data_IF_664074611693
#
_entry.id   IF_664074611693
#
_cell.length_a   1.000
_cell.length_b   1.000
_cell.length_c   1.000
_cell.angle_alpha   90.00
_cell.angle_beta   90.00
_cell.angle_gamma   90.00
#
_symmetry.space_group_name_H-M   'P 1'
#
loop_
_entity.id
_entity.type
_entity.pdbx_description
1 polymer ?
#
# COMPACT_ATOMS: atom_id res chain seq x y z
N UNK A 1 -53.59 39.55 -20.23
CA UNK A 1 -53.43 38.24 -20.87
C UNK A 1 -53.14 37.23 -20.49
N UNK A 2 -54.04 35.73 -20.18
CA UNK A 2 -53.81 34.59 -19.67
C UNK A 2 -52.42 34.24 -20.43
N UNK A 3 -51.50 34.05 -19.75
CA UNK A 3 -50.25 32.84 -19.60
C UNK A 3 -50.89 31.79 -19.19
N UNK A 4 -51.94 31.02 -19.74
CA UNK A 4 -51.85 29.77 -19.79
C UNK A 4 -50.87 28.43 -20.14
N UNK A 5 -50.04 28.70 -19.02
CA UNK A 5 -48.73 27.43 -19.08
C UNK A 5 -49.05 26.32 -19.42
N UNK A 6 -48.83 25.86 -20.36
CA UNK A 6 -49.00 24.69 -21.08
C UNK A 6 -47.62 23.73 -20.46
N UNK A 7 -48.11 23.05 -19.59
CA UNK A 7 -46.83 22.32 -18.38
C UNK A 7 -47.06 21.14 -19.82
N UNK A 8 -45.76 21.11 -20.75
CA UNK A 8 -45.49 19.77 -21.21
C UNK A 8 -45.17 18.62 -20.07
N UNK A 9 -46.16 17.88 -20.15
CA UNK A 9 -45.74 16.66 -19.59
C UNK A 9 -44.57 15.52 -19.87
N UNK A 10 -43.81 15.73 -19.13
CA UNK A 10 -42.43 15.05 -19.85
C UNK A 10 -42.63 13.60 -19.34
N UNK A 11 -41.96 12.62 -20.39
CA UNK A 11 -42.06 11.10 -20.23
C UNK A 11 -42.08 10.65 -18.92
N UNK A 12 -41.05 11.14 -18.23
CA UNK A 12 -41.07 10.96 -16.43
C UNK A 12 -42.62 11.60 -16.21
N UNK A 13 -42.65 12.00 -15.90
CA UNK A 13 -44.73 12.57 -15.26
C UNK A 13 -45.35 11.23 -16.01
N UNK A 14 -45.43 11.12 -17.28
CA UNK A 14 -46.41 10.35 -17.76
C UNK A 14 -46.24 8.59 -17.19
N UNK A 15 -44.75 8.04 -17.07
CA UNK A 15 -44.59 6.65 -16.50
C UNK A 15 -44.66 6.45 -15.03
N UNK A 16 -44.06 8.08 -14.30
CA UNK A 16 -44.61 8.07 -12.72
C UNK A 16 -46.39 7.19 -12.69
N UNK A 17 -47.03 7.87 -13.29
CA UNK A 17 -48.35 7.90 -13.09
C UNK A 17 -49.07 6.23 -13.20
N UNK A 18 -48.42 5.53 -14.21
CA UNK A 18 -49.09 4.23 -14.40
C UNK A 18 -48.43 3.17 -14.36
N UNK A 19 -46.64 3.69 -15.08
CA UNK A 19 -45.67 2.34 -15.04
C UNK A 19 -45.58 1.49 -14.03
N UNK A 20 -45.46 1.89 -13.02
CA UNK A 20 -45.26 0.91 -11.77
C UNK A 20 -46.84 0.70 -11.19
N UNK A 21 -47.96 0.61 -12.05
CA UNK A 21 -49.32 0.12 -11.12
C UNK A 21 -49.31 -1.34 -10.66
N UNK A 22 -48.42 -2.30 -11.60
CA UNK A 22 -48.65 -3.68 -11.33
C UNK A 22 -47.02 -4.02 -10.54
N UNK A 23 -46.60 -3.42 -10.09
CA UNK A 23 -45.30 -3.64 -9.65
C UNK A 23 -44.95 -2.70 -8.08
N UNK A 24 -45.45 -2.94 -7.21
CA UNK A 24 -45.27 -2.70 -5.81
C UNK A 24 -43.89 -2.36 -5.02
N UNK A 25 -43.19 -4.12 -5.54
CA UNK A 25 -41.45 -3.74 -5.24
C UNK A 25 -41.00 -2.98 -5.31
N UNK A 26 -41.18 -2.69 -6.95
CA UNK A 26 -40.68 -1.48 -7.95
C UNK A 26 -40.50 0.12 -7.57
N UNK A 27 -41.84 0.17 -6.96
CA UNK A 27 -41.77 1.02 -6.00
C UNK A 27 -41.27 1.76 -4.97
N UNK A 28 -41.26 1.00 -3.89
CA UNK A 28 -40.48 1.02 -2.80
C UNK A 28 -39.02 1.20 -3.46
N UNK A 29 -38.45 0.54 -3.96
CA UNK A 29 -37.16 0.18 -4.35
C UNK A 29 -36.72 1.30 -5.19
N UNK A 30 -37.47 1.76 -5.74
CA UNK A 30 -37.04 3.32 -6.40
C UNK A 30 -37.54 4.60 -5.69
N UNK A 31 -38.07 4.28 -4.63
CA UNK A 31 -38.55 5.72 -4.24
C UNK A 31 -37.24 5.55 -2.63
N UNK A 32 -37.31 4.58 -2.38
CA UNK A 32 -35.23 4.28 -1.65
C UNK A 32 -34.09 4.44 -2.52
N UNK A 33 -34.39 4.78 -4.03
CA UNK A 33 -32.97 4.58 -4.33
C UNK A 33 -33.32 6.40 -4.75
N UNK A 34 -34.31 6.97 -5.15
CA UNK A 34 -34.93 8.34 -5.06
C UNK A 34 -34.44 9.14 -3.52
N UNK A 35 -35.07 8.56 -2.28
CA UNK A 35 -34.19 9.23 -1.08
C UNK A 35 -32.74 9.13 -0.73
N UNK A 36 -31.98 7.87 -1.23
CA UNK A 36 -30.64 7.53 -1.36
C UNK A 36 -30.34 8.50 -1.70
N UNK A 37 -30.55 9.49 -2.55
CA UNK A 37 -29.89 10.10 -3.86
C UNK A 37 -29.75 11.85 -2.34
N UNK A 38 -30.36 12.25 -1.44
CA UNK A 38 -30.59 13.21 -0.62
C UNK A 38 -29.55 13.25 0.01
N UNK A 39 -29.08 14.04 -0.09
CA UNK A 39 -27.19 13.99 1.02
C UNK A 39 -27.60 13.92 2.88
N UNK A 40 -28.79 14.89 2.40
CA UNK A 40 -29.26 14.71 3.81
C UNK A 40 -29.41 13.34 4.39
N UNK A 41 -29.94 12.39 3.93
CA UNK A 41 -30.43 11.15 4.17
C UNK A 41 -29.07 10.46 3.98
N UNK A 42 -28.97 9.24 5.13
CA UNK A 42 -27.28 8.35 4.84
C UNK A 42 -28.44 6.93 5.68
N UNK A 43 -27.73 5.73 4.94
CA UNK A 43 -28.02 4.98 5.39
C UNK A 43 -29.53 3.78 5.60
N UNK A 44 -29.65 4.45 4.11
CA UNK A 44 -31.21 4.26 3.86
C UNK A 44 -31.92 2.63 3.10
N UNK A 45 -31.91 1.68 4.18
CA UNK A 45 -32.47 0.72 4.32
C UNK A 45 -33.91 0.11 3.89
N UNK A 46 -34.03 -0.92 3.02
CA UNK A 46 -35.57 -1.47 2.81
C UNK A 46 -35.71 -2.36 4.77
N UNK A 47 -36.77 -2.37 4.88
CA UNK A 47 -37.15 -3.14 6.03
C UNK A 47 -37.87 -4.26 5.75
N UNK A 48 -38.16 -4.42 4.01
CA UNK A 48 -38.38 -6.15 4.01
C UNK A 48 -38.07 -6.16 2.83
N UNK A 49 -36.52 -6.76 2.56
CA UNK A 49 -36.10 -7.00 1.36
C UNK A 49 -37.33 -8.47 0.52
N UNK A 50 -38.16 -8.98 0.59
CA UNK A 50 -38.63 -9.94 0.33
C UNK A 50 -40.52 -9.32 -0.33
N UNK A 51 -40.34 -8.09 0.30
CA UNK A 51 -42.07 -7.60 0.29
C UNK A 51 -42.93 -8.53 1.54
N UNK A 52 -43.49 -7.50 2.45
CA UNK A 52 -44.22 -8.32 3.51
C UNK A 52 -45.35 -6.97 3.42
N UNK A 53 -46.60 -7.17 4.29
CA UNK A 53 -47.51 -6.23 5.15
C UNK A 53 -46.30 -5.25 5.82
N UNK A 54 -46.05 -3.98 5.84
CA UNK A 54 -44.70 -3.63 6.64
C UNK A 54 -45.28 -2.86 7.61
N UNK A 55 -46.62 -2.44 7.39
CA UNK A 55 -47.34 -1.56 8.92
C UNK A 55 -46.50 0.06 8.46
N UNK A 56 -46.88 0.46 7.51
CA UNK A 56 -46.96 1.44 6.74
C UNK A 56 -45.29 1.92 7.22
N UNK A 57 -44.16 1.51 6.95
CA UNK A 57 -42.92 1.72 7.19
C UNK A 57 -42.14 1.06 6.14
N UNK A 58 -41.73 1.08 4.85
CA UNK A 58 -41.31 0.61 3.86
C UNK A 58 -39.54 1.21 3.57
N UNK A 59 -39.42 1.81 4.65
CA UNK A 59 -37.76 2.85 4.36
C UNK A 59 -37.44 3.02 5.93
N UNK A 60 -36.28 2.62 6.20
CA UNK A 60 -35.48 3.32 7.12
C UNK A 60 -34.48 4.15 6.75
N UNK A 61 -33.51 5.19 7.87
CA UNK A 61 -33.02 6.22 7.08
C UNK A 61 -32.15 6.49 8.21
N UNK A 62 -31.10 7.30 8.18
CA UNK A 62 -30.65 8.31 9.29
C UNK A 62 -30.45 9.69 8.64
N UNK A 63 -31.49 10.62 9.13
CA UNK A 63 -31.22 12.07 8.30
C UNK A 63 -30.33 12.85 9.55
N UNK A 64 -29.73 13.86 8.66
CA UNK A 64 -28.45 14.61 9.40
C UNK A 64 -27.32 13.75 10.19
N UNK A 65 -26.99 12.85 10.19
CA UNK A 65 -26.47 11.54 10.62
C UNK A 65 -26.44 11.11 11.65
N UNK A 66 -27.61 11.96 12.64
CA UNK A 66 -28.20 11.18 14.03
C UNK A 66 -29.17 10.67 14.05
N UNK A 67 -30.43 11.04 13.48
CA UNK A 67 -31.76 11.24 13.80
C UNK A 67 -32.55 9.78 12.77
N UNK A 68 -33.15 8.92 13.27
CA UNK A 68 -33.63 8.37 12.54
C UNK A 68 -34.78 8.46 11.95
N UNK A 69 -34.82 7.91 10.58
CA UNK A 69 -36.00 8.67 9.95
C UNK A 69 -36.62 7.20 9.11
N UNK A 70 -38.53 7.80 9.10
CA UNK A 70 -38.70 6.77 8.26
C UNK A 70 -39.70 7.10 7.22
N UNK A 71 -39.53 6.26 6.02
CA UNK A 71 -39.99 6.78 4.54
C UNK A 71 -41.51 5.45 4.63
N UNK A 72 -42.59 6.13 4.21
CA UNK A 72 -43.57 5.22 3.35
C UNK A 72 -44.14 6.18 2.48
N UNK A 73 -44.42 4.74 1.18
CA UNK A 73 -44.51 4.66 -0.07
C UNK A 73 -46.45 4.81 -0.02
N UNK A 74 -46.81 6.04 -0.90
CA UNK A 74 -48.01 5.85 -1.03
C UNK A 74 -48.37 6.35 -2.95
N UNK A 75 -48.35 5.27 -3.52
CA UNK A 75 -48.62 5.40 -4.61
C UNK A 75 -50.05 5.28 -5.37
N UNK A 76 -50.61 5.76 -5.48
CA UNK A 76 -52.45 5.27 -6.37
C UNK A 76 -52.24 4.54 -8.02
N UNK A 77 -52.81 3.63 -8.28
CA UNK A 77 -52.59 3.39 -10.11
C UNK A 77 -53.30 4.56 -10.81
N UNK A 78 -52.91 4.24 -11.88
CA UNK A 78 -53.28 5.93 -12.66
C UNK A 78 -53.43 7.42 -12.66
N UNK A 79 -52.48 7.29 -11.88
CA UNK A 79 -52.40 8.42 -10.98
C UNK A 79 -53.01 9.71 -11.74
N UNK A 80 -53.86 10.34 -11.55
CA UNK A 80 -55.03 11.43 -12.06
C UNK A 80 -55.29 13.10 -11.29
N UNK A 81 -54.84 12.81 -10.16
CA UNK A 81 -54.99 14.01 -9.17
C UNK A 81 -56.07 14.19 -8.65
N UNK A 82 -57.45 13.21 -9.24
CA UNK A 82 -58.12 13.84 -8.79
C UNK A 82 -58.70 14.38 -7.23
N UNK A 83 -59.62 15.06 -6.93
CA UNK A 83 -59.82 15.07 -5.13
C UNK A 83 -59.94 13.62 -4.83
N UNK A 84 -60.67 12.40 -5.00
CA UNK A 84 -60.80 11.20 -4.50
C UNK A 84 -59.04 10.70 -4.20
N UNK A 85 -58.16 10.89 -5.09
CA UNK A 85 -57.00 10.15 -5.18
C UNK A 85 -55.96 10.67 -4.05
N UNK A 86 -56.61 11.85 -4.10
CA UNK A 86 -55.94 13.05 -2.75
C UNK A 86 -56.24 12.41 -1.53
N UNK A 87 -57.67 12.50 -1.50
CA UNK A 87 -57.92 12.27 -0.37
C UNK A 87 -57.74 10.74 0.44
N UNK A 88 -57.34 9.94 -0.52
CA UNK A 88 -57.15 8.36 -0.03
C UNK A 88 -55.56 8.56 0.03
N UNK A 89 -54.99 9.04 -0.77
CA UNK A 89 -53.09 9.14 -0.30
C UNK A 89 -53.37 10.39 1.00
N UNK A 90 -53.99 10.99 1.31
CA UNK A 90 -53.91 11.72 2.84
C UNK A 90 -54.34 10.83 4.09
N UNK A 91 -55.59 10.50 3.60
CA UNK A 91 -55.84 9.27 4.84
C UNK A 91 -54.62 7.95 5.06
N UNK A 92 -53.56 7.72 3.79
CA UNK A 92 -52.58 6.56 4.11
C UNK A 92 -51.27 7.79 4.66
N UNK A 93 -51.20 8.64 4.39
CA UNK A 93 -50.16 9.51 5.05
C UNK A 93 -50.28 9.35 6.40
N UNK A 94 -51.81 9.82 6.73
CA UNK A 94 -51.83 10.05 8.38
C UNK A 94 -52.10 8.54 8.96
N UNK A 95 -52.39 7.23 8.27
CA UNK A 95 -52.31 5.81 8.88
C UNK A 95 -50.52 5.36 8.87
N UNK A 96 -49.85 5.95 7.88
CA UNK A 96 -48.56 5.67 8.02
C UNK A 96 -47.79 6.31 8.99
N UNK A 97 -47.84 7.85 8.96
CA UNK A 97 -47.42 8.32 10.11
C UNK A 97 -47.62 8.22 11.68
N UNK A 98 -48.79 7.81 11.89
CA UNK A 98 -49.28 7.18 13.63
C UNK A 98 -48.88 5.77 13.48
N UNK A 99 -48.73 5.00 12.57
CA UNK A 99 -47.70 3.65 12.93
C UNK A 99 -45.97 3.79 12.73
N UNK A 100 -45.51 4.91 12.11
CA UNK A 100 -44.58 5.25 12.16
C UNK A 100 -43.78 6.01 13.77
N UNK A 101 -45.13 6.39 14.21
CA UNK A 101 -45.24 7.48 15.38
C UNK A 101 -45.53 6.37 16.66
N UNK A 102 -46.26 5.30 16.49
CA UNK A 102 -46.42 4.13 17.42
C UNK A 102 -45.33 3.21 17.43
N UNK A 103 -44.98 3.08 16.46
CA UNK A 103 -43.44 2.25 16.64
C UNK A 103 -42.08 2.88 17.03
N UNK A 104 -42.20 3.97 16.99
CA UNK A 104 -40.86 5.21 17.74
C UNK A 104 -41.42 6.33 18.24
N UNK A 105 -42.10 6.61 19.42
CA UNK A 105 -42.95 7.58 19.84
C UNK A 105 -41.97 9.00 19.87
N UNK A 106 -40.49 8.91 20.19
CA UNK A 106 -39.60 9.85 19.88
C UNK A 106 -38.96 9.91 18.10
N UNK A 107 -39.81 9.39 17.64
CA UNK A 107 -39.66 9.64 15.88
C UNK A 107 -39.67 11.32 15.82
N UNK A 108 -38.38 11.47 14.97
CA UNK A 108 -37.96 12.89 14.44
C UNK A 108 -38.25 13.44 13.08
N UNK A 109 -38.02 12.65 12.68
CA UNK A 109 -38.23 12.98 10.99
C UNK A 109 -39.15 11.75 10.15
N UNK A 110 -39.61 11.95 9.01
CA UNK A 110 -40.43 11.26 8.58
C UNK A 110 -40.42 11.16 7.13
N UNK A 111 -40.47 10.61 6.03
CA UNK A 111 -40.52 10.75 4.85
C UNK A 111 -42.24 9.99 4.01
N UNK A 112 -42.07 10.92 3.12
CA UNK A 112 -43.35 10.08 2.45
C UNK A 112 -43.48 10.68 1.02
N UNK A 113 -43.65 9.71 0.31
CA UNK A 113 -43.28 9.36 -1.16
C UNK A 113 -44.68 9.21 -2.14
N UNK A 114 -44.95 9.64 -3.10
CA UNK A 114 -46.14 9.44 -3.65
C UNK A 114 -46.11 9.96 -5.42
N UNK A 115 -46.71 9.57 -5.81
CA UNK A 115 -46.70 9.52 -7.41
C UNK A 115 -48.24 10.97 -8.04
N UNK A 116 -48.74 11.19 -6.60
CA UNK A 116 -50.09 11.86 -7.01
C UNK A 116 -48.78 13.55 -6.46
N UNK A 117 -49.78 14.33 -7.64
CA UNK A 117 -49.04 15.88 -7.14
C UNK A 117 -50.19 16.48 -5.70
N UNK A 118 -49.85 17.18 -4.73
CA UNK A 118 -49.75 18.05 -4.22
C UNK A 118 -49.70 19.68 -4.47
N UNK A 119 -50.29 20.44 -4.34
CA UNK A 119 -50.50 21.98 -3.92
C UNK A 119 -49.15 22.53 -2.64
N UNK A 120 -48.55 23.59 -2.82
CA UNK A 120 -48.08 23.73 -1.12
C UNK A 120 -48.74 23.65 -0.14
N UNK A 121 -50.28 24.30 -0.64
CA UNK A 121 -51.05 24.28 0.86
C UNK A 121 -51.46 22.71 0.69
N UNK A 122 -51.49 22.42 0.50
CA UNK A 122 -52.16 20.87 1.08
C UNK A 122 -50.60 20.07 1.63
N UNK A 123 -49.39 20.05 1.29
CA UNK A 123 -48.46 19.81 1.54
C UNK A 123 -47.98 20.10 2.63
N UNK A 124 -48.28 21.36 3.17
CA UNK A 124 -48.39 21.87 4.50
C UNK A 124 -49.05 21.53 5.15
N UNK A 125 -50.09 21.59 5.17
CA UNK A 125 -51.36 20.84 5.90
C UNK A 125 -50.81 19.23 6.78
N UNK A 126 -50.38 18.43 5.45
CA UNK A 126 -49.44 17.18 5.86
C UNK A 126 -48.45 17.81 6.89
N UNK A 127 -47.83 18.47 6.52
CA UNK A 127 -46.19 18.80 7.56
C UNK A 127 -46.81 19.24 9.17
N UNK A 128 -47.93 20.45 8.87
CA UNK A 128 -48.20 20.39 10.38
C UNK A 128 -49.18 19.16 10.87
N UNK A 129 -49.77 18.55 10.27
CA UNK A 129 -50.09 17.31 10.76
C UNK A 129 -48.91 16.20 11.30
N UNK A 130 -47.84 15.91 11.00
CA UNK A 130 -46.39 15.20 11.50
C UNK A 130 -45.84 16.22 12.61
N UNK A 131 -46.25 17.64 12.62
CA UNK A 131 -45.64 18.52 13.83
C UNK A 131 -46.22 17.97 15.14
N UNK A 132 -47.79 17.86 14.66
CA UNK A 132 -48.55 17.80 15.69
C UNK A 132 -48.38 16.68 16.38
N UNK A 133 -48.25 15.24 15.93
CA UNK A 133 -47.70 14.02 16.50
C UNK A 133 -46.13 14.31 17.04
N UNK A 134 -45.13 15.48 16.92
CA UNK A 134 -43.91 15.24 17.60
C UNK A 134 -42.85 15.11 16.24
N UNK A 135 -43.41 14.92 15.25
CA UNK A 135 -42.46 14.67 14.09
C UNK A 135 -41.62 16.65 13.62
N UNK A 136 -40.28 16.48 13.85
CA UNK A 136 -40.01 17.66 13.55
C UNK A 136 -39.53 18.00 12.23
N UNK A 137 -39.49 17.23 11.39
CA UNK A 137 -39.11 17.34 9.79
C UNK A 137 -39.65 16.02 9.26
N UNK A 138 -40.44 16.91 8.30
CA UNK A 138 -41.14 16.15 7.26
C UNK A 138 -41.06 16.24 5.69
N UNK A 139 -40.44 15.39 4.98
CA UNK A 139 -40.43 15.62 3.71
C UNK A 139 -41.46 14.56 2.97
N UNK A 140 -42.03 15.61 2.26
CA UNK A 140 -43.45 15.37 0.93
C UNK A 140 -42.55 15.13 -0.38
N UNK A 141 -42.10 14.03 -0.82
CA UNK A 141 -42.25 13.76 -2.31
C UNK A 141 -42.77 13.54 -3.09
N UNK A 142 -43.98 14.46 -3.53
CA UNK A 142 -44.79 14.36 -4.61
C UNK A 142 -44.73 13.98 -6.20
N UNK A 143 -45.41 13.71 -6.87
CA UNK A 143 -44.48 13.45 -8.32
C UNK A 143 -44.24 14.38 -9.31
N UNK A 144 -44.56 15.67 -8.48
CA UNK A 144 -43.22 16.54 -9.18
C UNK A 144 -42.13 16.51 -8.52
N UNK A 145 -41.99 16.55 -7.55
CA UNK A 145 -40.44 15.94 -6.42
C UNK A 145 -39.73 15.17 -7.11
N UNK A 146 -40.10 13.79 -6.95
CA UNK A 146 -40.05 12.44 -7.70
C UNK A 146 -39.27 12.65 -9.06
N UNK A 147 -40.33 13.60 -9.69
CA UNK A 147 -39.79 13.75 -11.29
C UNK A 147 -38.55 15.05 -11.24
N UNK A 148 -37.99 15.71 -10.75
CA UNK A 148 -36.89 16.68 -10.65
C UNK A 148 -36.00 15.68 -10.06
N UNK A 149 -36.26 15.36 -8.94
CA UNK A 149 -34.68 14.40 -8.64
C UNK A 149 -34.45 13.08 -9.61
N UNK A 150 -35.29 12.38 -10.61
CA UNK A 150 -35.27 11.53 -11.54
C UNK A 150 -34.57 12.34 -12.81
N UNK A 151 -35.05 13.01 -12.95
CA UNK A 151 -34.80 14.18 -14.11
C UNK A 151 -33.06 14.54 -13.59
N UNK A 152 -32.79 14.51 -12.55
CA UNK A 152 -31.10 15.05 -12.41
C UNK A 152 -30.05 14.07 -12.31
N UNK A 153 -28.79 14.08 -12.72
CA UNK A 153 -27.75 13.55 -13.20
C UNK A 153 -27.46 12.79 -12.11
N UNK A 154 -28.27 12.81 -10.95
CA UNK A 154 -27.89 11.63 -10.01
C UNK A 154 -28.84 10.15 -10.37
N UNK A 155 -30.08 10.92 -10.31
CA UNK A 155 -31.63 10.12 -10.72
C UNK A 155 -31.75 9.44 -12.10
N UNK A 156 -30.89 9.51 -13.25
CA UNK A 156 -30.86 8.97 -14.48
C UNK A 156 -30.81 7.62 -14.88
N UNK A 157 -29.67 7.01 -13.74
CA UNK A 157 -29.80 5.71 -13.63
C UNK A 157 -31.25 5.29 -12.66
N UNK A 158 -31.75 5.58 -11.75
CA UNK A 158 -32.59 5.27 -11.40
C UNK A 158 -34.41 5.36 -12.19
N UNK A 159 -34.22 6.39 -12.95
CA UNK A 159 -35.03 6.52 -13.91
C UNK A 159 -35.10 5.65 -15.22
N UNK A 160 -33.61 5.04 -15.46
CA UNK A 160 -34.13 3.84 -15.94
C UNK A 160 -34.20 2.98 -16.37
N UNK A 161 -33.06 2.36 -14.76
CA UNK A 161 -33.74 1.07 -14.22
C UNK A 161 -35.23 1.28 -14.09
N UNK A 162 -36.39 1.84 -13.35
CA UNK A 162 -37.37 1.74 -12.67
C UNK A 162 -38.44 2.05 -13.39
N UNK A 163 -38.27 2.98 -14.54
CA UNK A 163 -39.07 3.86 -15.47
C UNK A 163 -39.05 3.06 -16.99
N UNK A 164 -38.10 3.03 -17.60
CA UNK A 164 -37.50 2.43 -18.58
C UNK A 164 -37.37 3.49 -19.57
N UNK A 165 -36.65 4.82 -19.11
CA UNK A 165 -36.78 5.82 -20.11
C UNK A 165 -35.12 5.87 -20.57
N UNK A 166 -34.98 5.63 -21.71
CA UNK A 166 -33.47 6.09 -22.12
C UNK A 166 -32.63 7.04 -21.37
N UNK A 167 -31.73 7.41 -21.70
CA UNK A 167 -30.70 8.35 -21.41
C UNK A 167 -30.71 8.97 -22.86
N UNK A 168 -31.24 10.46 -23.22
CA UNK A 168 -30.57 11.11 -24.48
C UNK A 168 -29.03 11.39 -23.83
N UNK A 169 -28.53 11.50 -25.47
CA UNK A 169 -26.89 11.75 -25.71
C UNK A 169 -26.42 12.81 -24.48
N UNK A 170 -27.21 14.20 -24.63
CA UNK A 170 -26.89 15.17 -23.44
C UNK A 170 -26.99 14.83 -21.77
N UNK A 171 -27.86 13.81 -21.74
CA UNK A 171 -27.98 13.32 -20.03
C UNK A 171 -26.74 12.11 -19.96
N UNK A 172 -26.45 11.49 -21.25
CA UNK A 172 -25.33 10.83 -20.97
C UNK A 172 -24.10 11.71 -20.52
N UNK A 173 -23.86 12.68 -21.98
CA UNK A 173 -22.52 13.48 -21.50
C UNK A 173 -22.69 14.08 -19.62
N UNK A 174 -23.96 14.59 -19.01
CA UNK A 174 -24.25 15.33 -17.92
C UNK A 174 -23.52 14.24 -16.76
N UNK A 175 -24.13 12.75 -17.26
CA UNK A 175 -23.61 11.55 -16.48
C UNK A 175 -22.07 11.20 -16.59
N UNK A 176 -21.90 11.19 -17.31
CA UNK A 176 -20.00 11.14 -17.79
C UNK A 176 -19.12 11.53 -16.88
N UNK A 177 -20.17 13.28 -17.01
CA UNK A 177 -18.92 14.46 -16.61
C UNK A 177 -19.31 14.61 -14.92
N UNK A 178 -20.14 13.97 -14.30
CA UNK A 178 -20.25 13.48 -12.96
C UNK A 178 -19.55 12.45 -12.41
N UNK A 179 -19.78 11.19 -13.12
CA UNK A 179 -19.10 10.17 -12.64
C UNK A 179 -17.90 9.43 -13.17
N UNK A 180 -17.39 10.02 -14.22
CA UNK A 180 -16.57 9.73 -14.91
C UNK A 180 -15.11 9.40 -13.67
N UNK A 181 -14.63 10.99 -13.32
CA UNK A 181 -13.83 10.92 -12.54
C UNK A 181 -13.43 9.81 -11.35
N UNK A 182 -14.94 9.74 -10.74
CA UNK A 182 -14.96 8.74 -9.82
C UNK A 182 -14.64 7.33 -10.16
N UNK A 183 -15.20 6.63 -11.20
CA UNK A 183 -14.94 5.44 -11.45
C UNK A 183 -13.61 5.44 -12.53
N UNK A 184 -12.81 6.32 -12.66
CA UNK A 184 -11.40 6.17 -12.69
C UNK A 184 -10.70 6.32 -11.74
N UNK A 185 -11.01 7.51 -10.83
CA UNK A 185 -10.37 7.04 -9.24
C UNK A 185 -10.55 5.27 -8.94
N UNK A 186 -11.91 5.46 -8.56
CA UNK A 186 -11.89 3.99 -7.85
C UNK A 186 -11.57 2.42 -8.80
N UNK A 187 -11.15 2.70 -9.85
CA UNK A 187 -10.51 2.11 -10.64
C UNK A 187 -8.58 1.91 -10.67
N UNK A 188 -8.31 3.07 -10.39
CA UNK A 188 -7.04 3.83 -10.87
C UNK A 188 -6.05 3.16 -9.15
N UNK A 189 -6.74 3.62 -7.97
CA UNK A 189 -6.21 3.37 -6.74
C UNK A 189 -6.30 2.76 -6.62
N UNK A 190 -7.88 1.52 -7.12
CA UNK A 190 -7.65 0.19 -6.62
C UNK A 190 -6.96 -0.81 -7.09
N UNK A 191 -6.46 -0.44 -8.19
CA UNK A 191 -5.78 -1.47 -9.20
C UNK A 191 -4.09 -1.16 -8.25
N UNK A 192 -3.80 0.03 -7.96
CA UNK A 192 -2.33 0.55 -7.18
C UNK A 192 -2.73 -0.30 -5.90
N UNK A 193 -3.48 -0.28 -5.26
CA UNK A 193 -3.63 -0.83 -3.79
C UNK A 193 -3.43 -2.30 -4.02
N UNK A 194 -3.98 -2.92 -4.64
CA UNK A 194 -3.68 -4.10 -5.04
C UNK A 194 -1.98 -4.93 -5.59
N UNK A 195 -1.75 -3.62 -6.42
CA UNK A 195 -0.51 -4.32 -6.89
C UNK A 195 0.66 -3.51 -5.83
N UNK A 196 0.78 -2.65 -5.40
CA UNK A 196 1.40 -2.37 -4.15
C UNK A 196 1.38 -3.57 -2.38
N UNK A 197 0.22 -4.36 -2.47
CA UNK A 197 -0.02 -5.15 -1.42
C UNK A 197 0.50 -6.29 -1.87
N UNK A 198 -0.01 -7.16 -3.54
CA UNK A 198 1.18 -8.22 -3.89
C UNK A 198 2.53 -8.17 -4.13
N UNK A 199 2.96 -6.35 -4.32
CA UNK A 199 4.61 -6.63 -3.98
C UNK A 199 4.97 -6.56 -2.82
N UNK A 200 4.13 -6.64 -1.95
CA UNK A 200 4.31 -6.52 -0.43
C UNK A 200 4.59 -7.96 -0.16
N UNK A 201 3.81 -8.89 -0.06
CA UNK A 201 3.22 -10.49 -0.16
C UNK A 201 4.42 -11.10 -0.65
N UNK A 202 4.78 -10.81 -2.11
CA UNK A 202 5.94 -11.40 -3.36
C UNK A 202 7.12 -11.14 -2.45
N UNK A 203 7.51 -9.91 -1.37
CA UNK A 203 8.73 -9.46 -0.82
C UNK A 203 8.54 -10.26 0.42
N UNK A 204 7.85 -10.08 0.73
CA UNK A 204 7.47 -11.23 2.33
C UNK A 204 7.61 -12.88 2.36
N UNK A 205 7.40 -13.32 0.96
CA UNK A 205 7.54 -14.52 0.57
C UNK A 205 9.05 -14.82 0.24
N UNK A 206 9.47 -14.08 -0.55
CA UNK A 206 11.30 -13.61 -1.04
C UNK A 206 12.09 -13.61 0.34
N UNK A 207 11.44 -13.36 1.49
CA UNK A 207 12.41 -12.68 2.39
C UNK A 207 12.68 -14.04 2.95
N UNK A 208 11.97 -15.19 3.18
CA UNK A 208 12.29 -16.27 3.74
C UNK A 208 13.04 -17.03 3.08
N UNK A 209 13.48 -16.61 1.91
CA UNK A 209 14.69 -17.49 1.36
C UNK A 209 15.67 -16.83 2.25
N UNK A 210 17.28 -18.24 1.43
CA UNK A 210 18.29 -17.80 2.42
C UNK A 210 19.28 -16.29 1.48
N UNK A 211 19.73 -15.46 2.79
CA UNK A 211 20.35 -14.46 2.05
C UNK A 211 21.59 -14.77 1.32
N UNK A 212 21.61 -14.53 -0.27
CA UNK A 212 22.72 -14.55 -0.81
C UNK A 212 23.93 -13.91 -0.89
N UNK A 213 23.85 -12.77 -0.35
CA UNK A 213 24.41 -11.50 -0.01
C UNK A 213 23.97 -9.95 0.06
N UNK A 214 24.80 -9.40 1.10
CA UNK A 214 24.62 -8.19 1.03
C UNK A 214 25.35 -7.42 0.19
N UNK A 215 25.20 -6.57 -0.34
CA UNK A 215 25.73 -5.60 -1.34
C UNK A 215 25.59 -3.68 -0.74
N UNK A 216 26.58 -3.08 -0.46
CA UNK A 216 26.81 -1.90 -0.01
C UNK A 216 27.65 -0.90 -1.67
N UNK A 217 26.89 -0.24 -1.96
CA UNK A 217 27.24 0.38 -2.69
C UNK A 217 27.31 2.13 -2.77
N UNK A 218 28.61 2.39 -2.27
CA UNK A 218 29.01 4.07 -1.77
C UNK A 218 28.76 4.44 -3.60
N UNK A 219 28.22 5.21 -3.67
CA UNK A 219 28.04 6.46 -4.89
C UNK A 219 28.96 7.59 -4.48
N UNK A 220 29.80 8.48 -5.12
CA UNK A 220 30.99 9.57 -5.41
C UNK A 220 30.04 10.45 -5.49
N UNK A 221 30.42 11.55 -5.28
CA UNK A 221 29.86 13.08 -5.84
C UNK A 221 29.78 13.17 -7.85
N UNK A 222 31.24 12.81 -8.01
CA UNK A 222 31.52 12.61 -9.15
C UNK A 222 32.52 11.73 -9.77
N UNK A 223 33.03 11.84 -10.74
CA UNK A 223 34.30 10.23 -11.15
C UNK A 223 35.22 11.20 -10.74
N UNK A 224 35.88 10.09 -10.22
CA UNK A 224 37.53 10.43 -9.46
C UNK A 224 38.57 10.12 -10.21
N UNK A 225 39.58 10.25 -10.22
CA UNK A 225 40.68 9.73 -10.63
C UNK A 225 41.46 8.77 -10.05
N UNK A 226 41.68 7.28 -10.04
CA UNK A 226 42.60 6.69 -8.82
C UNK A 226 43.27 6.99 -8.07
N UNK A 227 44.16 8.04 -8.92
CA UNK A 227 45.09 8.69 -7.45
C UNK A 227 44.16 9.88 -6.64
N UNK A 228 43.26 10.46 -7.05
CA UNK A 228 42.48 11.24 -6.15
C UNK A 228 41.62 10.51 -5.11
N UNK A 229 41.40 9.24 -5.23
CA UNK A 229 40.72 8.37 -4.16
C UNK A 229 42.03 7.91 -3.06
N UNK A 230 43.27 7.21 -4.05
CA UNK A 230 44.65 7.05 -3.38
C UNK A 230 43.89 5.84 -3.08
N UNK A 231 45.03 5.38 -1.66
CA UNK A 231 43.97 4.83 -0.59
C UNK A 231 43.13 4.48 -0.02
N UNK A 232 42.32 3.64 0.42
CA UNK A 232 40.63 3.79 0.89
C UNK A 232 40.38 2.74 1.91
N UNK A 233 39.45 2.55 2.32
CA UNK A 233 38.92 1.97 3.30
C UNK A 233 37.38 2.38 3.47
N UNK A 234 36.53 1.10 3.12
CA UNK A 234 35.20 1.10 2.79
C UNK A 234 34.45 0.15 3.89
N UNK A 235 33.52 0.37 4.63
CA UNK A 235 33.19 -1.00 5.77
C UNK A 235 32.20 -0.62 6.05
N UNK A 236 31.51 -1.59 6.29
CA UNK A 236 29.72 -1.77 6.76
C UNK A 236 29.84 -2.69 8.34
N UNK A 237 29.69 -2.06 9.21
CA UNK A 237 29.02 -2.81 10.75
C UNK A 237 27.45 -3.35 10.29
N UNK A 238 27.17 -4.63 10.50
CA UNK A 238 25.95 -4.53 10.58
C UNK A 238 25.62 -5.72 11.78
N UNK A 239 24.49 -4.61 13.09
CA UNK A 239 24.39 -6.40 13.79
C UNK A 239 22.78 -6.31 13.61
N UNK A 240 22.69 -7.49 13.73
CA UNK A 240 21.31 -8.50 13.57
C UNK A 240 20.62 -8.04 15.10
N UNK A 241 18.89 -7.96 14.79
CA UNK A 241 18.56 -8.45 16.24
C UNK A 241 18.50 -9.05 17.29
N UNK A 242 19.05 -10.64 16.27
CA UNK A 242 18.96 -11.14 17.28
C UNK A 242 19.68 -12.60 16.68
N UNK A 243 20.54 -13.10 17.71
CA UNK A 243 21.55 -13.94 17.27
C UNK A 243 21.57 -15.12 16.25
N UNK A 244 21.22 -15.23 15.23
CA UNK A 244 21.04 -16.65 14.07
C UNK A 244 21.88 -17.24 14.06
N UNK A 245 22.01 -18.70 14.33
CA UNK A 245 22.98 -19.74 13.77
C UNK A 245 24.60 -19.06 14.22
N UNK A 246 24.25 -18.57 15.81
CA UNK A 246 25.59 -17.82 16.47
C UNK A 246 25.93 -16.75 15.79
N UNK A 247 25.45 -16.18 14.60
CA UNK A 247 26.12 -14.80 14.30
C UNK A 247 25.07 -13.41 14.99
N UNK A 248 25.55 -12.97 15.31
CA UNK A 248 25.10 -11.34 15.78
C UNK A 248 25.42 -10.10 14.91
N UNK A 249 27.04 -10.34 14.56
CA UNK A 249 27.54 -8.78 14.19
C UNK A 249 28.28 -9.77 12.76
N UNK A 250 27.98 -9.21 11.55
CA UNK A 250 28.97 -8.81 10.39
C UNK A 250 29.49 -7.42 10.38
N UNK A 251 30.72 -8.08 9.51
CA UNK A 251 31.61 -6.86 9.73
C UNK A 251 31.97 -7.28 8.27
N UNK A 252 32.06 -6.62 6.66
CA UNK A 252 32.54 -6.45 5.87
C UNK A 252 32.79 -5.07 5.06
N UNK A 253 33.97 -5.36 3.57
CA UNK A 253 34.29 -4.19 3.04
C UNK A 253 35.58 -4.31 1.95
N UNK A 254 35.96 -2.93 1.67
CA UNK A 254 36.52 -3.34 0.81
C UNK A 254 37.65 -2.35 0.97
N UNK A 255 39.43 -2.56 0.85
CA UNK A 255 40.51 -1.84 1.16
C UNK A 255 41.00 -1.78 -0.62
N UNK A 256 42.04 -1.00 -1.13
CA UNK A 256 43.70 -1.38 -1.56
C UNK A 256 44.10 -2.17 -1.25
N UNK A 257 44.90 -2.53 -1.77
CA UNK A 257 45.56 -3.85 -1.96
C UNK A 257 45.13 -4.99 -1.43
N UNK A 258 45.14 -5.95 -3.50
CA UNK A 258 43.98 -6.64 -3.74
C UNK A 258 44.70 -7.57 -3.22
N UNK A 259 46.09 -8.58 -2.70
CA UNK A 259 46.05 -9.45 -1.63
C UNK A 259 46.09 -9.37 -0.20
N UNK A 260 45.26 -7.92 0.33
CA UNK A 260 45.14 -7.69 2.08
C UNK A 260 44.75 -9.15 2.72
N UNK A 261 43.86 -9.68 2.23
CA UNK A 261 43.04 -10.33 3.33
C UNK A 261 43.06 -12.06 2.90
N UNK A 262 43.94 -12.38 2.03
CA UNK A 262 44.24 -13.90 1.33
C UNK A 262 45.17 -14.57 2.74
N UNK A 263 45.12 -16.03 2.84
CA UNK A 263 46.13 -16.84 3.26
C UNK A 263 47.08 -16.59 3.30
N UNK A 264 47.64 -16.14 2.62
CA UNK A 264 49.52 -15.96 2.45
C UNK A 264 49.15 -14.32 1.84
N UNK A 265 48.75 -13.49 2.50
CA UNK A 265 49.09 -12.47 2.46
C UNK A 265 50.53 -12.12 2.80
N UNK A 266 51.22 -12.64 3.69
CA UNK A 266 52.40 -12.17 4.11
C UNK A 266 53.59 -12.67 3.12
N UNK A 267 53.02 -13.35 2.42
CA UNK A 267 54.34 -13.69 1.48
C UNK A 267 53.95 -12.50 -0.23
N UNK A 268 53.00 -12.57 -0.35
CA UNK A 268 52.24 -12.10 -1.20
C UNK A 268 52.65 -10.37 -0.85
N UNK A 269 52.32 -9.79 0.30
CA UNK A 269 53.02 -8.64 0.50
C UNK A 269 54.16 -8.14 -0.04
N UNK A 270 54.99 -9.40 0.27
CA UNK A 270 56.67 -8.96 0.02
C UNK A 270 56.62 -9.34 -1.46
N UNK A 271 55.59 -9.31 -2.31
CA UNK A 271 55.93 -9.33 -3.71
C UNK A 271 55.50 -7.30 -3.96
N UNK A 272 55.45 -6.67 -3.36
CA UNK A 272 55.62 -5.20 -3.49
C UNK A 272 54.07 -4.71 -4.64
N UNK A 273 53.10 -5.36 -4.10
CA UNK A 273 51.67 -4.95 -4.13
C UNK A 273 51.79 -3.15 -4.14
N UNK A 274 51.35 -1.74 -5.25
CA UNK A 274 51.40 -0.66 -4.96
C UNK A 274 50.29 -0.68 -4.17
N UNK A 275 50.11 0.55 -3.02
CA UNK A 275 48.63 1.02 -2.59
C UNK A 275 48.12 1.92 -3.34
N UNK A 276 46.79 2.05 -2.90
CA UNK A 276 45.78 2.44 -3.79
C UNK A 276 44.94 1.85 -4.64
N UNK A 277 43.59 2.46 -4.87
CA UNK A 277 42.84 1.70 -5.65
C UNK A 277 42.36 1.58 -7.26
N UNK A 278 43.43 2.28 -7.81
CA UNK A 278 44.03 1.36 -9.24
C UNK A 278 44.75 0.52 -9.28
N UNK A 279 45.61 0.45 -8.13
CA UNK A 279 46.25 -0.99 -8.28
C UNK A 279 45.65 -2.44 -7.91
N UNK A 280 44.47 -2.31 -7.18
CA UNK A 280 44.19 -3.30 -6.69
C UNK A 280 43.32 -3.41 -5.82
N UNK A 281 42.04 -3.95 -5.67
CA UNK A 281 41.08 -3.71 -4.97
C UNK A 281 40.94 -5.69 -3.84
N UNK A 282 41.03 -5.18 -2.29
CA UNK A 282 40.53 -6.35 -1.62
C UNK A 282 39.37 -6.49 -0.53
N UNK A 283 38.74 -7.47 -0.73
CA UNK A 283 36.96 -7.62 0.00
C UNK A 283 37.35 -8.61 1.45
N UNK A 284 37.02 -7.88 2.41
CA UNK A 284 37.11 -8.62 3.59
C UNK A 284 35.93 -9.24 3.96
N UNK A 285 35.60 -10.13 5.03
CA UNK A 285 34.47 -10.21 5.61
C UNK A 285 34.36 -10.92 6.84
N UNK A 286 33.93 -10.51 8.14
CA UNK A 286 34.33 -10.83 9.31
C UNK A 286 32.84 -11.22 10.21
N UNK A 287 32.84 -12.85 10.69
CA UNK A 287 31.19 -12.38 11.61
C UNK A 287 31.71 -13.22 13.11
N UNK A 288 31.05 -12.29 14.30
CA UNK A 288 30.85 -12.15 14.95
C UNK A 288 30.26 -13.26 15.92
N UNK A 289 30.47 -14.54 16.67
CA UNK A 289 29.49 -15.52 16.86
C UNK A 289 29.30 -15.82 18.08
N UNK A 290 28.41 -15.40 18.88
CA UNK A 290 27.72 -15.27 20.43
C UNK A 290 27.25 -17.11 20.09
N UNK A 291 27.96 -17.78 21.03
CA UNK A 291 26.85 -18.83 21.71
C UNK A 291 26.74 -18.60 23.36
N UNK A 292 25.01 -19.50 22.96
CA UNK A 292 24.44 -18.78 24.55
C UNK A 292 24.57 -20.13 25.05
N UNK A 293 25.65 -20.06 26.26
CA UNK A 293 26.16 -21.09 27.08
C UNK A 293 24.81 -21.89 27.31
N UNK A 294 24.54 -22.77 27.24
CA UNK A 294 23.54 -23.52 27.79
C UNK A 294 22.38 -24.57 26.85
N UNK A 295 22.37 -23.79 25.53
CA UNK A 295 20.86 -24.45 24.68
C UNK A 295 21.13 -25.23 23.81
N UNK A 296 21.81 -26.65 24.16
CA UNK A 296 21.85 -27.88 23.38
C UNK A 296 20.74 -27.63 22.18
N UNK A 297 20.45 -27.24 21.26
CA UNK A 297 19.91 -27.67 20.02
C UNK A 297 20.87 -28.25 18.91
N UNK A 298 20.72 -29.66 18.96
CA UNK A 298 21.61 -30.57 18.01
C UNK A 298 22.88 -31.02 18.51
N UNK A 299 23.34 -32.42 19.20
CA UNK A 299 24.66 -32.94 19.51
C UNK A 299 25.44 -33.12 18.58
N UNK A 300 26.56 -32.01 18.63
CA UNK A 300 27.96 -32.53 17.60
C UNK A 300 28.99 -33.22 19.10
N UNK A 301 30.07 -34.26 18.51
CA UNK A 301 30.26 -35.36 19.73
C UNK A 301 31.78 -33.80 19.71
N UNK A 302 31.79 -33.51 21.30
CA UNK A 302 32.84 -33.23 22.03
C UNK A 302 33.84 -33.73 21.62
N UNK A 303 35.05 -33.01 21.12
CA UNK A 303 36.37 -33.59 20.76
C UNK A 303 37.52 -32.75 21.71
N UNK A 304 37.96 -33.00 22.55
CA UNK A 304 39.27 -32.25 23.40
C UNK A 304 39.67 -30.81 23.87
N UNK A 305 39.37 -31.20 25.13
CA UNK A 305 40.00 -30.40 26.41
C UNK A 305 41.34 -29.02 26.00
N UNK A 306 41.19 -28.16 25.86
CA UNK A 306 42.36 -27.03 26.44
C UNK A 306 42.07 -25.97 26.84
N UNK A 307 41.87 -25.85 28.27
CA UNK A 307 42.17 -24.38 28.82
C UNK A 307 41.76 -23.12 28.21
N UNK A 308 40.91 -22.20 28.45
CA UNK A 308 41.27 -20.92 29.69
C UNK A 308 39.97 -20.40 29.60
N UNK A 309 38.85 -20.21 30.92
CA UNK A 309 38.26 -19.69 30.79
C UNK A 309 37.90 -18.19 30.85
N UNK A 310 37.93 -18.08 29.43
CA UNK A 310 37.96 -15.83 29.16
C UNK A 310 37.20 -15.93 28.02
N UNK A 311 35.90 -15.43 28.24
CA UNK A 311 35.13 -15.14 27.41
C UNK A 311 35.67 -15.01 25.35
N UNK A 312 35.60 -16.33 24.83
CA UNK A 312 36.10 -16.44 23.24
C UNK A 312 34.59 -15.60 22.27
N UNK A 313 33.93 -15.31 22.91
CA UNK A 313 32.57 -15.06 22.54
C UNK A 313 32.82 -13.68 21.73
N UNK A 314 33.83 -13.05 21.86
CA UNK A 314 33.79 -11.39 21.51
C UNK A 314 34.42 -11.26 20.49
N UNK A 315 35.24 -12.05 19.43
CA UNK A 315 36.39 -11.87 18.44
C UNK A 315 35.80 -12.05 17.13
N UNK A 316 35.73 -11.19 16.02
CA UNK A 316 35.36 -11.10 14.68
C UNK A 316 36.33 -12.19 14.30
N UNK A 317 35.70 -13.35 13.22
CA UNK A 317 36.17 -14.34 13.19
C UNK A 317 36.18 -14.03 11.15
N UNK A 318 37.37 -14.11 10.09
CA UNK A 318 37.16 -13.94 8.85
C UNK A 318 36.93 -15.25 8.43
N UNK A 319 35.91 -15.07 7.94
CA UNK A 319 34.87 -16.03 6.92
C UNK A 319 34.94 -16.00 5.43
N UNK A 320 35.81 -14.75 4.91
CA UNK A 320 36.00 -14.76 3.28
C UNK A 320 36.76 -13.75 3.12
N UNK A 321 37.35 -13.37 2.21
CA UNK A 321 37.82 -12.66 1.22
C UNK A 321 37.65 -12.63 -0.03
N UNK A 322 37.93 -11.33 -0.65
CA UNK A 322 37.85 -11.58 -2.49
C UNK A 322 38.89 -10.40 -2.64
N UNK A 323 39.61 -10.70 -4.44
CA UNK A 323 40.54 -9.66 -4.66
C UNK A 323 39.86 -9.23 -6.00
N UNK A 324 40.27 -7.92 -6.34
CA UNK A 324 39.32 -7.28 -7.47
C UNK A 324 40.69 -6.57 -8.09
N UNK A 325 40.50 -6.35 -9.60
CA UNK A 325 41.74 -5.12 -10.52
C UNK A 325 41.16 -4.18 -9.86
N UNK A 326 42.27 -2.80 -9.71
CA UNK A 326 41.75 -1.90 -9.72
C UNK A 326 41.07 -0.93 -10.62
N UNK A 327 40.88 0.74 -10.30
CA UNK A 327 39.29 1.03 -10.94
C UNK A 327 39.87 2.43 -11.19
N UNK A 328 40.08 2.82 -12.56
CA UNK A 328 40.21 4.07 -13.00
C UNK A 328 39.44 4.94 -14.34
N UNK A 329 38.30 5.74 -14.30
CA UNK A 329 37.83 6.37 -12.98
C UNK A 329 37.40 5.58 -12.47
N UNK A 330 36.83 6.46 -10.90
CA UNK A 330 36.32 6.08 -9.51
C UNK A 330 34.90 6.24 -9.52
N UNK A 331 34.07 5.97 -9.79
CA UNK A 331 32.42 6.63 -9.72
C UNK A 331 31.41 5.98 -8.61
N UNK A 332 31.66 4.62 -7.87
CA UNK A 332 31.11 4.31 -6.98
C UNK A 332 32.46 3.27 -6.24
N UNK A 333 32.39 2.93 -4.82
CA UNK A 333 32.57 1.62 -4.53
C UNK A 333 31.59 0.63 -3.80
N UNK A 334 32.20 -0.63 -4.21
CA UNK A 334 31.12 -1.34 -3.70
C UNK A 334 32.03 -2.68 -2.89
N UNK A 335 30.88 -2.85 -1.61
CA UNK A 335 31.44 -3.90 -0.83
C UNK A 335 30.61 -5.09 -0.55
N UNK A 336 30.78 -5.89 0.03
CA UNK A 336 29.58 -7.23 -0.22
C UNK A 336 30.03 -7.85 1.04
N UNK A 337 29.16 -8.82 1.61
CA UNK A 337 28.76 -9.90 2.57
C UNK A 337 28.37 -10.74 1.46
N UNK A 338 29.29 -12.17 1.32
CA UNK A 338 28.70 -13.30 0.92
C UNK A 338 29.09 -14.57 1.75
N UNK A 339 28.21 -15.66 2.32
CA UNK A 339 28.12 -16.70 2.64
C UNK A 339 28.53 -17.58 2.37
N UNK A 340 28.96 -17.69 0.60
CA UNK A 340 28.77 -18.92 -0.36
C UNK A 340 29.98 -18.50 -1.15
N UNK A 341 31.10 -18.91 -1.78
CA UNK A 341 31.47 -18.75 -3.24
C UNK A 341 31.55 -20.21 -3.59
N UNK A 342 30.61 -21.26 -3.34
CA UNK A 342 30.70 -22.30 -3.33
C UNK A 342 29.30 -22.92 -4.02
N UNK A 343 28.78 -23.76 -4.81
CA UNK A 343 28.11 -24.17 -5.52
C UNK A 343 26.85 -25.34 -4.13
N UNK A 344 27.56 -25.44 -3.26
CA UNK A 344 26.78 -26.16 -1.95
C UNK A 344 26.83 -25.67 -1.09
N UNK A 345 25.45 -25.51 -0.14
CA UNK A 345 25.20 -24.65 0.92
C UNK A 345 25.86 -26.25 2.09
N UNK A 346 26.65 -25.90 2.86
CA UNK A 346 26.97 -26.78 3.89
C UNK A 346 26.65 -26.42 5.47
N UNK A 347 26.63 -25.12 5.45
CA UNK A 347 25.90 -24.63 7.03
C UNK A 347 24.86 -23.91 7.11
N UNK A 348 23.76 -23.35 8.41
CA UNK A 348 22.87 -22.96 8.41
C UNK A 348 22.93 -21.43 8.30
N UNK A 349 22.53 -20.85 7.22
CA UNK A 349 22.59 -19.20 6.27
C UNK A 349 21.19 -18.62 7.24
N UNK A 350 21.78 -17.31 7.28
CA UNK A 350 20.71 -15.59 7.44
C UNK A 350 19.48 -16.02 6.09
N UNK A 351 18.50 -15.74 6.58
CA UNK A 351 17.46 -15.41 5.80
C UNK A 351 17.58 -13.96 5.24
N UNK A 352 17.15 -13.09 4.14
CA UNK A 352 16.94 -11.89 3.97
C UNK A 352 16.40 -11.36 5.06
N UNK A 353 15.16 -11.87 5.55
CA UNK A 353 13.85 -11.86 6.35
C UNK A 353 14.82 -11.55 8.04
N UNK A 354 16.17 -12.27 8.12
CA UNK A 354 17.16 -11.86 9.60
C UNK A 354 17.78 -10.49 9.27
N UNK A 355 17.61 -9.55 8.12
CA UNK A 355 18.01 -8.43 8.01
C UNK A 355 16.97 -6.94 8.63
N UNK A 356 15.72 -7.75 8.84
CA UNK A 356 14.39 -7.07 9.61
C UNK A 356 15.14 -6.51 11.08
N UNK A 357 14.89 -5.21 11.44
CA UNK A 357 15.38 -4.39 12.68
C UNK A 357 16.82 -4.97 12.16
N UNK A 358 17.63 -5.00 11.26
CA UNK A 358 19.31 -4.73 12.00
C UNK A 358 19.53 -3.80 11.72
N UNK A 359 20.42 -3.47 13.06
CA UNK A 359 21.06 -2.11 12.81
C UNK A 359 22.86 -1.98 11.31
N UNK A 360 22.51 -1.06 10.99
CA UNK A 360 23.69 -0.79 10.14
C UNK A 360 25.11 0.45 10.19
N UNK A 361 26.08 0.35 9.98
CA UNK A 361 26.74 1.56 10.53
C UNK A 361 28.14 1.28 9.43
N UNK A 362 28.00 2.08 8.15
CA UNK A 362 29.08 2.84 7.43
C UNK A 362 30.31 2.67 7.81
N UNK A 363 31.37 3.14 7.53
CA UNK A 363 32.72 3.25 8.28
C UNK A 363 33.52 3.10 7.09
N UNK A 364 33.88 4.69 6.78
CA UNK A 364 34.89 4.73 6.01
C UNK A 364 36.79 5.55 6.22
N UNK A 365 37.13 5.52 5.82
CA UNK A 365 38.50 6.98 5.63
C UNK A 365 37.89 8.07 5.50
N UNK A 366 38.07 9.33 6.22
CA UNK A 366 37.57 10.37 6.56
C UNK A 366 37.73 11.09 4.62
N UNK A 367 39.09 10.76 4.40
CA UNK A 367 39.10 11.59 3.02
C UNK A 367 38.29 10.69 1.61
N UNK A 368 37.37 9.51 1.91
CA UNK A 368 36.57 8.99 1.00
C UNK A 368 35.21 9.57 1.51
N UNK A 369 34.96 9.57 2.92
CA UNK A 369 33.78 9.84 3.21
C UNK A 369 33.18 10.99 2.89
N UNK A 370 33.97 12.38 2.75
CA UNK A 370 34.05 13.48 2.24
C UNK A 370 33.84 13.33 0.59
N UNK A 371 34.12 12.75 0.13
CA UNK A 371 33.53 12.73 -1.92
C UNK A 371 32.66 11.49 -1.91
N UNK A 372 31.77 11.01 -0.50
CA UNK A 372 30.52 9.93 -0.63
C UNK A 372 28.97 11.09 -1.22
N UNK A 373 28.76 11.00 -2.16
CA UNK A 373 27.32 11.48 -2.20
C UNK A 373 25.98 10.90 -1.60
N UNK A 374 25.90 9.00 -1.67
CA UNK A 374 24.82 8.73 -1.75
C UNK A 374 25.67 7.34 -0.76
N UNK A 375 24.48 6.59 0.04
CA UNK A 375 25.12 4.67 -0.42
C UNK A 375 23.64 3.97 -0.58
N UNK A 376 24.00 2.88 -0.79
CA UNK A 376 22.65 2.21 -1.42
C UNK A 376 23.11 0.61 -1.03
N UNK A 377 22.25 -0.01 -0.12
CA UNK A 377 21.92 -1.24 0.22
C UNK A 377 21.21 -2.11 -0.32
N UNK A 378 21.99 -3.27 -0.87
CA UNK A 378 20.75 -4.59 -1.62
C UNK A 378 21.35 -6.17 -1.31
N UNK A 379 19.91 -6.72 -1.37
CA UNK A 379 20.52 -7.94 -1.22
C UNK A 379 19.09 -8.86 -2.03
N UNK A 380 19.42 -10.43 -2.49
CA UNK A 380 18.72 -10.92 -3.21
C UNK A 380 17.93 -10.38 -4.50
N UNK A 381 18.58 -9.59 -4.91
CA UNK A 381 17.87 -8.59 -6.01
C UNK A 381 16.33 -7.67 -5.85
N UNK A 382 17.00 -7.52 -4.31
CA UNK A 382 15.71 -5.94 -3.63
C UNK A 382 16.73 -4.94 -3.52
N UNK A 383 16.45 -3.37 -3.82
CA UNK A 383 17.35 -2.14 -3.03
C UNK A 383 16.48 -2.32 -1.98
N UNK A 384 16.92 -2.47 -0.30
CA UNK A 384 16.64 -2.68 0.96
C UNK A 384 16.49 -1.09 1.02
N UNK A 385 17.74 0.10 0.90
CA UNK A 385 18.08 1.20 1.07
C UNK A 385 18.35 1.93 0.57
N UNK A 386 18.19 3.12 0.61
CA UNK A 386 18.93 4.61 -0.35
C UNK A 386 18.94 5.91 0.38
N UNK A 387 20.09 5.90 0.59
CA UNK A 387 20.84 7.26 1.89
C UNK A 387 21.56 8.05 0.86
N UNK A 388 20.75 9.43 0.92
CA UNK A 388 21.71 10.56 0.31
C UNK A 388 22.41 11.48 1.50
N UNK A 389 23.16 12.48 0.49
CA UNK A 389 23.58 13.53 1.68
C UNK A 389 23.14 14.09 2.53
N UNK A 390 21.33 13.96 1.97
CA UNK A 390 21.02 14.90 2.86
C UNK A 390 20.13 14.10 4.17
N UNK A 391 20.22 12.89 4.24
CA UNK A 391 20.48 11.67 5.57
C UNK A 391 20.99 12.00 6.31
N UNK A 392 22.37 12.01 6.01
CA UNK A 392 23.68 11.32 6.61
C UNK A 392 24.46 12.77 6.96
N UNK A 393 25.32 12.82 7.90
CA UNK A 393 26.77 13.46 8.75
C UNK A 393 27.97 12.44 8.35
N UNK A 394 29.03 13.03 8.94
CA UNK A 394 30.12 12.37 9.28
C UNK A 394 30.65 12.87 10.31
N UNK A 395 30.36 11.23 11.64
CA UNK A 395 31.07 11.42 12.73
C UNK A 395 32.24 11.61 12.65
N UNK A 396 33.43 12.83 13.08
CA UNK A 396 34.33 12.53 13.80
C UNK A 396 34.78 12.34 14.77
N UNK A 397 34.13 11.77 15.56
CA UNK A 397 34.26 11.17 16.90
C UNK A 397 35.41 10.47 16.91
N UNK A 398 36.49 9.68 17.91
CA UNK A 398 37.47 8.88 17.83
C UNK A 398 36.83 7.75 17.97
N UNK A 399 37.30 6.84 17.09
CA UNK A 399 36.31 5.33 17.11
C UNK A 399 37.96 4.81 16.46
N UNK A 400 38.10 3.32 17.03
CA UNK A 400 39.05 2.23 16.78
C UNK A 400 38.55 1.31 15.91
N UNK A 401 38.71 1.41 14.88
CA UNK A 401 38.53 -0.29 14.18
C UNK A 401 38.36 -1.65 14.95
N UNK A 402 38.09 -2.34 15.48
CA UNK A 402 38.25 -3.64 15.89
C UNK A 402 38.10 -4.97 15.08
N UNK A 403 38.93 -4.21 14.17
CA UNK A 403 39.68 -5.06 12.83
C UNK A 403 40.57 -5.80 13.16
N UNK A 404 41.15 -7.20 13.05
CA UNK A 404 42.65 -7.44 13.59
C UNK A 404 43.59 -6.40 12.58
N UNK A 405 44.64 -6.29 12.91
CA UNK A 405 46.01 -4.99 12.83
C UNK A 405 46.12 -5.57 11.38
N UNK A 406 45.42 -5.04 10.57
CA UNK A 406 45.81 -5.38 8.62
C UNK A 406 46.05 -3.75 8.26
N UNK A 407 46.56 -2.68 8.98
CA UNK A 407 46.77 -1.30 8.18
C UNK A 407 47.84 -0.85 8.91
N UNK A 408 48.32 -0.19 7.63
CA UNK A 408 50.13 0.75 8.64
C UNK A 408 49.72 2.24 9.33
N UNK A 409 50.66 2.29 10.26
CA UNK A 409 51.01 4.08 10.51
C UNK A 409 50.07 4.82 9.38
N UNK A 410 50.86 4.63 8.63
CA UNK A 410 50.50 5.55 7.20
C UNK A 410 49.19 5.92 6.83
N UNK A 411 48.48 4.68 6.59
CA UNK A 411 47.35 4.28 6.29
C UNK A 411 46.14 4.72 7.39
N UNK A 412 46.51 4.70 8.38
CA UNK A 412 45.33 4.90 9.57
C UNK A 412 45.88 6.64 9.84
N UNK A 413 46.88 7.07 9.40
CA UNK A 413 46.71 8.66 9.74
C UNK A 413 45.80 9.70 9.28
N UNK A 414 44.80 8.58 8.28
CA UNK A 414 43.62 9.01 7.23
C UNK A 414 42.38 8.17 8.77
N UNK A 415 41.98 9.38 8.99
CA UNK A 415 41.24 8.55 10.71
C UNK A 415 39.91 7.64 9.99
N UNK A 416 39.44 6.75 10.72
CA UNK A 416 37.93 6.19 10.94
C UNK A 416 37.30 7.11 10.85
N UNK A 417 35.88 7.28 10.21
CA UNK A 417 34.69 7.98 10.47
C UNK A 417 33.73 6.79 9.88
N UNK A 418 32.35 8.00 10.91
CA UNK A 418 31.02 7.17 10.71
C UNK A 418 30.37 7.46 10.11
N UNK A 419 29.29 6.85 8.81
CA UNK A 419 28.03 7.96 8.39
C UNK A 419 27.16 7.51 9.21
N UNK A 420 26.50 8.51 9.66
CA UNK A 420 25.49 8.38 10.85
C UNK A 420 24.14 9.10 9.98
N UNK A 421 22.96 8.79 10.37
CA UNK A 421 21.80 9.19 10.09
C UNK A 421 21.95 10.22 11.03
N UNK A 422 21.21 11.38 10.16
CA UNK A 422 21.13 12.82 11.24
C UNK A 422 20.02 12.69 12.04
N UNK A 423 19.23 11.43 12.10
CA UNK A 423 18.02 11.88 13.30
C UNK A 423 18.18 10.26 14.06
N UNK A 424 19.15 9.89 14.18
CA UNK A 424 19.06 8.57 14.88
C UNK A 424 21.07 8.54 15.03
N UNK A 425 21.27 7.37 16.01
CA UNK A 425 22.35 6.95 16.37
C UNK A 425 23.11 5.57 15.14
N UNK A 426 21.99 5.14 14.61
CA UNK A 426 22.87 4.00 13.76
C UNK A 426 21.09 4.12 12.64
N UNK A 427 21.60 3.48 11.81
CA UNK A 427 20.42 3.37 10.15
C UNK A 427 20.00 1.63 10.60
N UNK A 428 18.69 1.83 10.54
CA UNK A 428 17.74 0.36 10.56
C UNK A 428 17.12 -0.22 9.30
N UNK A 429 16.95 -1.44 8.88
CA UNK A 429 16.23 -1.79 7.91
C UNK A 429 15.15 -2.18 8.85
N UNK A 430 13.77 -1.64 7.86
CA UNK A 430 12.46 -1.98 8.69
C UNK A 430 11.55 -2.67 7.74
N UNK A 431 11.28 -3.75 7.36
CA UNK A 431 10.52 -4.58 6.72
C UNK A 431 9.18 -4.71 6.75
N UNK A 432 8.73 -4.64 8.00
CA UNK A 432 7.62 -3.95 8.64
C UNK A 432 7.01 -2.70 8.12
N UNK A 433 7.83 -1.62 8.28
CA UNK A 433 7.09 -0.39 8.17
C UNK A 433 7.39 0.05 6.23
N UNK A 434 8.54 -0.87 5.80
CA UNK A 434 9.08 -0.58 4.60
C UNK A 434 9.14 -1.51 3.34
N UNK A 435 8.73 -1.27 2.24
CA UNK A 435 8.91 -2.77 1.19
C UNK A 435 9.80 -2.57 0.07
N UNK A 436 10.92 -3.01 0.60
CA UNK A 436 12.00 -2.85 -0.32
C UNK A 436 11.63 -3.07 -2.02
N UNK A 437 12.34 -2.38 -3.00
CA UNK A 437 12.21 -2.28 -4.23
C UNK A 437 12.66 -3.32 -5.14
N UNK A 438 12.02 -4.16 -5.70
CA UNK A 438 12.61 -5.32 -6.66
C UNK A 438 13.48 -4.64 -7.59
N UNK A 439 14.66 -5.15 -8.19
CA UNK A 439 15.33 -4.56 -8.83
C UNK A 439 15.37 -5.30 -10.34
N UNK A 440 14.82 -6.71 -10.69
CA UNK A 440 14.61 -7.11 -11.73
C UNK A 440 12.98 -7.87 -11.63
N UNK A 441 12.45 -7.59 -12.75
CA UNK A 441 10.80 -8.32 -13.22
C UNK A 441 11.43 -10.04 -13.25
N UNK A 442 10.28 -10.41 -13.08
CA UNK A 442 10.14 -12.20 -13.50
C UNK A 442 10.49 -12.30 -15.24
N UNK A 443 11.07 -13.30 -15.45
CA UNK A 443 11.31 -13.69 -16.65
C UNK A 443 10.28 -14.43 -16.81
N UNK A 444 8.91 -14.26 -17.27
CA UNK A 444 7.83 -15.50 -18.09
C UNK A 444 8.31 -16.07 -19.66
N UNK A 445 8.57 -17.45 -19.01
CA UNK A 445 9.35 -18.58 -19.69
C UNK A 445 7.78 -18.44 -20.75
N UNK A 446 7.77 -17.97 -21.88
CA UNK A 446 6.57 -18.20 -22.41
C UNK A 446 6.70 -19.69 -23.35
N UNK A 447 5.46 -20.39 -23.69
CA UNK A 447 5.12 -21.57 -24.05
C UNK A 447 5.14 -21.36 -25.65
N UNK A 448 6.88 -21.35 -26.40
CA UNK A 448 6.09 -21.08 -27.38
C UNK A 448 7.14 -23.24 -27.71
N UNK A 449 6.24 -23.41 -27.70
CA UNK A 449 5.94 -25.15 -27.83
C UNK A 449 5.73 -24.81 -29.30
N UNK A 450 6.58 -24.65 -30.44
CA UNK A 450 6.24 -24.91 -31.78
C UNK A 450 6.10 -26.09 -32.16
N UNK A 451 5.02 -26.48 -33.43
CA UNK A 451 4.46 -27.58 -33.59
C UNK A 451 5.66 -28.37 -35.04
N UNK A 452 6.68 -28.91 -34.57
CA UNK A 452 7.40 -29.15 -35.56
C UNK A 452 6.60 -30.48 -36.56
N UNK A 453 5.70 -30.28 -37.27
CA UNK A 453 4.98 -31.04 -37.93
C UNK A 453 4.53 -30.90 -39.63
N UNK A 454 5.50 -29.94 -40.10
CA UNK A 454 5.17 -29.98 -41.69
C UNK A 454 6.66 -29.98 -42.16
N UNK A 455 7.56 -30.76 -42.01
CA UNK A 455 8.85 -31.07 -42.25
C UNK A 455 9.02 -32.42 -42.96
N UNK A 456 8.22 -33.25 -43.05
CA UNK A 456 7.98 -34.75 -43.42
C UNK A 456 7.16 -34.92 -44.99
N UNK A 457 6.97 -33.73 -45.35
CA UNK A 457 6.43 -34.19 -47.04
C UNK A 457 6.40 -33.58 -47.90
N UNK A 458 7.66 -34.08 -48.71
CA UNK A 458 8.52 -33.57 -49.93
C UNK A 458 9.96 -34.35 -50.49
N UNK A 459 9.57 -35.52 -50.56
CA UNK A 459 10.45 -36.45 -51.49
C UNK A 459 9.84 -37.56 -52.03
N UNK A 460 9.59 -36.81 -53.19
CA UNK A 460 8.86 -37.62 -54.64
C UNK A 460 9.52 -37.40 -55.60
#
# INVERSE_FOLDING_TARGET
MNLNRIRMTTDTDIRLRSRLDANQRDREQMCRAILAIDPHYSDVRPRHPKGGPDGGRDIEATYDASTIAFGAVGFVNGANDSTEQKRDILKKFTSDLNSAHAAKPDLKAFAFLTNVHFTMAEQEKMKTEARDVGVTHCDILDRERLRIELDSPSGFFIRFQFLDIPLSPAEQASFLSKYGDQVQNVVTTGFQRVEKTLGRLLFLAEANDVLEGIHVRFVLKQDYRATDIGHFRAFSLLSLRAIKHDIMTLWFGSTDKSSRYRENAEKLSKRGVEPGIGAGISGGQWEQHFRLNGATFIDAPAQSNDKEDGEETDKFIQVGSSGGIGMDPVRAIMTHYRHDGSMIRIKPRLLLRDLDECSFMPVLNRSLAEKLHSFQIFANGYKLADYSLEDFSIDSDKWDSQLPGQFTPEELSDPWVRIRPISASVYQLKFSETTPRRLYEHRELNDTILPNLDRCKEVK
#
